data_IF_916501133652
#
_entry.id   IF_916501133652
#
_cell.length_a   1.000
_cell.length_b   1.000
_cell.length_c   1.000
_cell.angle_alpha   90.00
_cell.angle_beta   90.00
_cell.angle_gamma   90.00
#
_symmetry.space_group_name_H-M   'P 1'
#
loop_
_entity.id
_entity.type
_entity.pdbx_description
1 polymer ?
#
# COMPACT_ATOMS: atom_id res chain seq x y z
N UNK A 1 88.83 4.14 22.83
CA UNK A 1 88.20 5.21 22.32
C UNK A 1 86.85 4.80 22.15
N UNK A 2 86.58 4.56 22.88
CA UNK A 2 84.93 5.12 23.48
C UNK A 2 84.59 6.48 22.40
N UNK A 3 83.53 6.24 21.91
CA UNK A 3 82.23 7.48 21.86
C UNK A 3 81.03 6.65 21.83
N UNK A 4 80.55 6.32 22.70
CA UNK A 4 78.69 6.96 23.23
C UNK A 4 78.03 7.14 22.38
N UNK A 5 76.72 7.36 22.50
CA UNK A 5 75.51 6.71 22.46
C UNK A 5 74.76 7.31 21.21
N UNK A 6 73.75 7.03 20.37
CA UNK A 6 72.45 7.51 19.92
C UNK A 6 71.52 7.49 20.62
N UNK A 7 71.41 8.80 21.81
CA UNK A 7 70.61 9.26 21.82
C UNK A 7 69.49 10.13 21.54
N UNK A 8 68.72 9.21 20.70
CA UNK A 8 67.22 9.97 19.81
C UNK A 8 66.49 10.36 21.49
N UNK A 9 66.17 11.71 21.95
CA UNK A 9 65.14 12.14 22.50
C UNK A 9 64.63 13.87 22.19
N UNK A 10 63.29 13.72 21.91
CA UNK A 10 62.37 14.57 22.00
C UNK A 10 62.63 14.74 20.81
N UNK A 11 61.17 15.45 20.14
CA UNK A 11 60.02 15.93 20.53
C UNK A 11 58.86 15.58 19.46
N UNK A 12 57.64 15.95 20.33
CA UNK A 12 56.44 16.04 19.43
C UNK A 12 55.89 15.30 18.22
N UNK A 13 54.89 14.91 18.12
CA UNK A 13 53.38 15.33 18.36
C UNK A 13 52.78 14.17 18.51
N UNK A 14 51.80 13.99 19.65
CA UNK A 14 50.88 13.37 19.66
C UNK A 14 49.79 14.23 19.69
N UNK A 15 49.14 14.50 18.76
CA UNK A 15 48.14 15.33 17.99
C UNK A 15 46.64 13.94 18.52
N UNK A 16 47.07 14.10 19.72
CA UNK A 16 45.53 13.77 20.38
C UNK A 16 44.76 14.44 19.33
N UNK A 17 43.78 13.75 18.07
CA UNK A 17 42.47 14.22 17.82
C UNK A 17 41.22 14.69 18.72
N UNK A 18 41.70 16.28 19.03
CA UNK A 18 40.34 16.71 20.00
C UNK A 18 39.23 16.38 18.84
N UNK A 19 39.04 15.52 19.16
CA UNK A 19 37.31 15.40 18.92
C UNK A 19 36.79 16.61 19.20
N UNK A 20 36.37 17.22 18.65
CA UNK A 20 35.51 18.24 19.14
C UNK A 20 34.38 17.24 19.89
N UNK A 21 33.90 17.17 20.66
CA UNK A 21 32.69 16.55 21.57
C UNK A 21 31.61 17.33 20.85
N UNK A 22 31.44 17.16 19.82
CA UNK A 22 30.44 18.02 19.65
C UNK A 22 29.13 17.77 20.60
N UNK A 23 28.86 18.33 21.51
CA UNK A 23 27.72 19.15 22.29
C UNK A 23 26.22 18.47 21.52
N UNK A 24 26.52 17.79 21.52
CA UNK A 24 25.05 16.46 20.78
C UNK A 24 24.39 16.00 21.78
N UNK A 25 23.28 16.77 21.99
CA UNK A 25 22.48 16.08 22.98
C UNK A 25 21.64 14.77 22.48
N UNK A 26 21.55 14.02 23.27
CA UNK A 26 21.49 12.34 23.38
C UNK A 26 20.05 12.02 22.44
N UNK A 27 19.53 11.23 22.24
CA UNK A 27 18.54 10.76 21.48
C UNK A 27 17.37 11.34 22.01
N UNK A 28 16.09 11.83 21.11
CA UNK A 28 15.34 12.33 21.92
C UNK A 28 15.06 13.77 23.03
N UNK A 29 16.45 14.29 22.70
CA UNK A 29 17.03 15.55 23.18
C UNK A 29 17.07 16.64 22.36
N UNK A 30 17.25 18.18 22.31
CA UNK A 30 17.30 19.16 21.68
C UNK A 30 18.34 20.07 22.40
N UNK A 31 19.07 20.82 21.47
CA UNK A 31 19.67 21.93 21.87
C UNK A 31 18.91 23.30 22.00
N UNK A 32 18.99 23.83 23.05
CA UNK A 32 18.59 25.39 23.27
C UNK A 32 19.59 26.16 24.23
N UNK A 33 19.36 27.42 23.73
CA UNK A 33 20.65 27.76 24.91
C UNK A 33 21.36 27.65 25.35
N UNK A 34 22.37 26.76 24.99
CA UNK A 34 23.61 25.64 24.99
C UNK A 34 23.66 24.58 25.76
N UNK A 35 22.39 24.40 26.07
CA UNK A 35 21.50 23.27 26.95
C UNK A 35 20.72 22.22 26.60
N UNK A 36 21.22 21.19 26.62
CA UNK A 36 20.34 19.74 25.91
C UNK A 36 18.84 20.07 26.81
N UNK A 37 17.58 20.03 26.58
CA UNK A 37 16.04 19.87 26.94
C UNK A 37 15.83 18.55 26.52
N UNK A 38 15.28 17.78 27.29
CA UNK A 38 13.91 16.54 26.67
C UNK A 38 12.77 17.18 25.90
N UNK A 39 12.86 16.10 24.62
CA UNK A 39 11.75 16.62 23.66
C UNK A 39 10.17 16.16 24.31
N UNK A 40 9.52 16.77 23.88
CA UNK A 40 7.77 16.11 24.21
C UNK A 40 7.77 14.91 23.65
N UNK A 41 7.08 13.85 24.38
CA UNK A 41 6.52 12.60 23.87
C UNK A 41 5.88 13.08 22.86
N UNK A 42 5.17 11.59 21.61
CA UNK A 42 4.25 11.84 21.16
C UNK A 42 2.93 12.01 21.82
N UNK A 43 2.04 12.52 20.88
CA UNK A 43 0.66 13.12 21.55
C UNK A 43 1.21 14.18 22.41
N UNK A 44 1.88 14.69 22.65
CA UNK A 44 2.20 15.99 23.61
C UNK A 44 2.53 17.29 23.03
N UNK A 45 2.97 18.29 23.16
CA UNK A 45 3.28 19.51 22.35
C UNK A 45 3.91 20.20 23.32
N UNK A 46 4.84 21.46 22.94
CA UNK A 46 5.86 22.39 23.56
C UNK A 46 4.65 22.88 24.63
N UNK A 47 5.19 23.52 25.32
CA UNK A 47 4.65 24.78 26.12
C UNK A 47 5.71 25.27 26.12
N UNK A 48 6.85 25.08 27.46
CA UNK A 48 7.59 26.14 27.72
C UNK A 48 9.00 25.23 27.78
N UNK A 49 9.88 25.72 26.99
CA UNK A 49 11.61 24.94 26.67
C UNK A 49 11.84 24.74 28.05
N UNK A 50 13.01 23.76 28.38
CA UNK A 50 13.46 23.71 29.47
C UNK A 50 14.85 24.90 29.99
N UNK A 51 14.80 25.06 31.55
CA UNK A 51 15.49 26.05 31.90
C UNK A 51 16.77 25.23 32.70
N UNK A 52 18.02 26.00 32.74
CA UNK A 52 18.51 25.50 33.91
C UNK A 52 18.30 24.69 34.54
N UNK A 53 17.20 24.66 35.53
CA UNK A 53 16.76 24.74 36.54
C UNK A 53 15.12 23.72 36.32
N UNK A 54 14.45 23.40 35.38
CA UNK A 54 12.89 23.43 34.96
C UNK A 54 12.97 22.63 33.80
N UNK A 55 12.49 21.60 33.91
CA UNK A 55 12.33 20.65 32.48
C UNK A 55 11.47 21.18 31.38
N UNK A 56 11.47 20.16 30.49
CA UNK A 56 10.56 20.74 29.32
C UNK A 56 9.13 20.89 29.62
N UNK A 57 8.57 21.88 29.37
CA UNK A 57 6.83 21.50 30.17
C UNK A 57 6.81 20.96 28.67
N UNK A 58 5.35 19.91 28.67
CA UNK A 58 4.59 19.54 27.84
C UNK A 58 3.54 19.07 28.13
N UNK A 59 2.21 19.50 27.03
CA UNK A 59 1.04 18.96 27.27
C UNK A 59 0.40 18.48 26.25
N UNK A 60 -1.17 17.28 26.50
CA UNK A 60 -1.64 16.75 25.61
C UNK A 60 -2.01 17.50 24.78
N UNK A 61 -2.24 16.91 23.41
CA UNK A 61 -3.17 17.38 22.12
C UNK A 61 -4.58 17.20 22.63
N UNK A 62 -5.41 18.32 22.17
CA UNK A 62 -6.08 18.03 22.35
C UNK A 62 -7.23 17.25 21.15
N UNK A 63 -8.57 17.17 21.72
CA UNK A 63 -9.30 16.05 20.65
C UNK A 63 -9.70 16.38 19.59
N UNK A 64 -9.42 15.39 18.33
CA UNK A 64 -9.26 15.67 17.11
C UNK A 64 -7.87 16.57 16.88
N UNK A 65 -6.75 16.13 17.32
CA UNK A 65 -5.25 16.99 17.15
C UNK A 65 -3.97 15.71 17.40
N UNK A 66 -3.28 15.49 16.90
CA UNK A 66 -1.89 14.46 16.97
C UNK A 66 -0.94 14.85 17.09
N UNK A 67 0.92 14.48 17.44
CA UNK A 67 1.72 14.90 17.51
C UNK A 67 2.11 13.25 17.48
N UNK A 68 3.05 12.70 16.05
CA UNK A 68 3.12 11.40 16.20
C UNK A 68 5.03 11.37 16.18
N UNK A 69 5.39 11.92 16.89
CA UNK A 69 7.11 12.12 16.72
C UNK A 69 7.26 12.85 18.19
N UNK A 70 8.63 12.46 18.72
CA UNK A 70 9.38 13.09 19.42
C UNK A 70 9.33 14.38 19.26
N UNK A 71 8.80 15.44 19.61
CA UNK A 71 8.93 17.12 18.55
C UNK A 71 9.19 17.99 19.80
N UNK A 72 9.12 19.75 19.35
CA UNK A 72 9.04 20.48 19.75
C UNK A 72 8.45 21.99 19.62
N UNK A 73 7.19 20.71 18.84
CA UNK A 73 5.66 21.66 18.29
C UNK A 73 5.22 22.14 19.42
N UNK A 74 4.92 23.92 18.80
CA UNK A 74 3.97 24.12 20.02
C UNK A 74 1.99 24.09 19.71
N UNK A 75 2.01 23.60 18.27
CA UNK A 75 0.91 23.55 18.15
C UNK A 75 0.75 21.81 17.19
N UNK A 76 -0.37 20.69 17.62
CA UNK A 76 -0.52 19.96 17.41
C UNK A 76 -1.12 20.18 16.34
N UNK A 77 -0.97 18.68 14.89
CA UNK A 77 -1.66 18.77 13.93
C UNK A 77 -3.18 18.21 14.24
N UNK A 78 -3.70 19.04 13.17
CA UNK A 78 -5.39 18.08 12.82
C UNK A 78 -5.36 17.34 12.44
N UNK A 79 -6.59 16.07 13.00
CA UNK A 79 -7.00 14.76 12.29
C UNK A 79 -7.34 15.19 10.73
N UNK A 80 -6.84 14.00 9.96
CA UNK A 80 -7.39 13.86 8.55
C UNK A 80 -8.92 14.17 8.80
N UNK A 81 -9.68 14.86 8.04
CA UNK A 81 -11.34 14.46 7.60
C UNK A 81 -11.38 14.03 6.30
N UNK A 82 -12.01 12.59 6.77
CA UNK A 82 -12.60 11.89 5.73
C UNK A 82 -13.61 12.44 5.29
N UNK A 83 -13.84 13.09 4.16
CA UNK A 83 -14.80 13.94 3.72
C UNK A 83 -15.77 12.46 2.34
N UNK A 84 -17.25 12.83 3.16
CA UNK A 84 -18.31 11.82 2.54
C UNK A 84 -18.35 12.22 0.93
N UNK A 85 -17.79 13.18 0.23
CA UNK A 85 -18.70 14.07 -0.46
C UNK A 85 -17.30 13.23 -1.39
N UNK A 86 -15.96 13.20 -0.95
CA UNK A 86 -14.80 12.67 -1.82
C UNK A 86 -15.42 10.92 -1.87
N UNK A 87 -16.01 10.36 -1.77
CA UNK A 87 -16.38 8.58 -1.27
C UNK A 87 -15.24 8.56 -0.05
N UNK A 88 -14.83 8.93 0.93
CA UNK A 88 -14.12 8.61 2.08
C UNK A 88 -14.80 8.16 3.28
N UNK A 89 -14.56 7.29 3.99
CA UNK A 89 -14.46 6.81 5.06
C UNK A 89 -13.90 7.03 6.16
N UNK A 90 -13.81 6.80 7.33
CA UNK A 90 -12.83 6.43 8.42
C UNK A 90 -12.92 4.82 8.43
N UNK A 91 -11.51 4.59 8.44
CA UNK A 91 -11.07 2.65 8.56
C UNK A 91 -10.41 3.05 10.68
N UNK A 92 -10.09 4.48 10.44
CA UNK A 92 -9.51 3.99 12.08
C UNK A 92 -9.26 5.44 12.48
N UNK A 93 -9.82 5.51 14.26
CA UNK A 93 -9.80 7.29 14.28
C UNK A 93 -8.20 7.42 14.65
N UNK A 94 -7.96 8.60 14.59
CA UNK A 94 -7.19 8.92 14.84
C UNK A 94 -6.78 9.61 16.82
N UNK A 95 -5.72 9.38 17.27
CA UNK A 95 -5.56 9.25 18.45
C UNK A 95 -4.32 10.69 18.87
N UNK A 96 -3.97 11.09 19.95
CA UNK A 96 -3.45 12.11 20.23
C UNK A 96 -1.43 11.71 19.44
N UNK A 97 -1.58 10.43 19.48
CA UNK A 97 -0.02 10.33 18.58
C UNK A 97 -0.32 9.52 17.07
N UNK A 98 -1.91 9.43 16.90
CA UNK A 98 -1.89 9.21 15.32
C UNK A 98 -2.85 9.67 14.60
N UNK A 99 -2.58 10.27 13.28
CA UNK A 99 -3.46 10.64 12.54
C UNK A 99 -4.42 9.72 12.06
N UNK A 100 -5.58 9.93 11.90
CA UNK A 100 -6.99 9.42 11.28
C UNK A 100 -6.52 8.91 10.22
N UNK A 101 -6.93 7.51 9.66
CA UNK A 101 -6.80 6.94 8.73
C UNK A 101 -8.19 6.90 7.89
N UNK A 102 -8.06 7.11 6.82
CA UNK A 102 -9.21 7.12 5.68
C UNK A 102 -9.12 5.98 4.55
N UNK A 103 -10.36 5.35 4.48
CA UNK A 103 -10.23 4.99 3.31
C UNK A 103 -11.80 5.17 2.39
N UNK A 104 -11.53 4.57 0.74
CA UNK A 104 -12.87 4.59 0.65
C UNK A 104 -14.08 3.58 0.60
N UNK A 105 -15.12 3.95 0.33
CA UNK A 105 -16.59 3.29 0.41
C UNK A 105 -16.55 2.02 -0.37
N UNK A 106 -17.11 1.66 -0.63
CA UNK A 106 -17.52 -0.20 -0.83
C UNK A 106 -17.79 0.16 -2.50
N UNK A 107 -16.68 -0.52 -3.22
CA UNK A 107 -17.01 -0.58 -4.87
C UNK A 107 -16.63 0.96 -5.20
N UNK A 108 -15.34 1.67 -4.43
CA UNK A 108 -14.62 2.32 -4.61
C UNK A 108 -13.11 2.41 -4.18
N UNK A 109 -11.91 3.07 -4.76
CA UNK A 109 -10.95 2.84 -4.85
C UNK A 109 -10.12 4.21 -4.35
N UNK A 110 -8.46 4.19 -3.61
CA UNK A 110 -8.16 5.66 -3.69
C UNK A 110 -7.62 5.60 -5.16
N UNK A 111 -7.08 7.09 -5.50
CA UNK A 111 -7.24 7.56 -7.24
C UNK A 111 -5.66 8.08 -6.55
N UNK A 112 -5.17 7.93 -5.68
CA UNK A 112 -3.53 8.15 -5.17
C UNK A 112 -3.55 7.60 -4.04
N UNK A 113 -1.78 7.60 -3.87
CA UNK A 113 -1.81 6.80 -2.15
C UNK A 113 -1.80 7.34 -1.13
N UNK A 114 -1.67 8.91 -1.50
CA UNK A 114 -2.31 9.53 0.15
C UNK A 114 -4.03 9.73 0.41
N UNK A 115 -4.95 8.89 -0.76
CA UNK A 115 -5.74 8.90 -0.78
C UNK A 115 -6.64 10.10 -0.54
N UNK A 116 -6.75 10.74 -0.99
CA UNK A 116 -7.43 12.23 -1.06
C UNK A 116 -8.90 12.10 -1.70
N UNK A 117 -9.01 11.45 -2.71
CA UNK A 117 -10.62 11.18 -3.17
C UNK A 117 -10.52 9.66 -3.59
N UNK A 118 -11.88 9.40 -3.77
CA UNK A 118 -11.89 8.01 -3.94
C UNK A 118 -12.76 8.09 -5.53
N UNK A 119 -12.59 6.86 -6.51
CA UNK A 119 -13.50 7.00 -7.70
C UNK A 119 -13.69 4.69 -7.48
N UNK A 120 -14.63 4.73 -8.34
CA UNK A 120 -15.38 3.45 -8.86
C UNK A 120 -14.07 2.45 -9.53
N UNK A 121 -14.08 1.03 -8.73
CA UNK A 121 -13.73 0.17 -9.10
C UNK A 121 -13.66 0.01 -10.55
N UNK A 122 -12.24 -0.12 -11.58
CA UNK A 122 -12.37 -0.49 -12.57
C UNK A 122 -13.15 -1.87 -13.13
N UNK A 123 -13.56 -2.12 -14.19
CA UNK A 123 -14.49 -3.08 -14.41
C UNK A 123 -14.19 -4.18 -15.70
N UNK A 124 -13.50 -5.40 -15.35
CA UNK A 124 -13.18 -6.28 -16.12
C UNK A 124 -14.12 -6.59 -17.35
N UNK A 125 -13.99 -6.10 -18.57
CA UNK A 125 -14.88 -5.90 -19.76
C UNK A 125 -15.01 -7.42 -19.81
N UNK A 126 -15.65 -8.00 -21.01
CA UNK A 126 -16.27 -8.97 -21.78
C UNK A 126 -14.90 -10.03 -21.67
N UNK A 127 -14.41 -11.01 -22.09
CA UNK A 127 -12.85 -11.55 -22.36
C UNK A 127 -11.83 -11.23 -21.26
N UNK A 128 -11.83 -10.80 -20.03
CA UNK A 128 -11.21 -10.16 -19.45
C UNK A 128 -11.41 -10.96 -17.68
N UNK A 129 -10.68 -11.57 -16.77
CA UNK A 129 -11.27 -11.44 -16.01
C UNK A 129 -10.76 -11.33 -14.81
N UNK A 130 -11.22 -11.00 -13.66
CA UNK A 130 -10.30 -10.18 -12.36
C UNK A 130 -9.46 -10.97 -12.17
N UNK A 131 -7.90 -10.74 -12.20
CA UNK A 131 -7.32 -11.53 -11.64
C UNK A 131 -6.82 -10.79 -9.81
N UNK A 132 -7.15 -9.43 -9.72
CA UNK A 132 -6.82 -8.84 -8.23
C UNK A 132 -8.15 -8.24 -8.04
N UNK A 133 -9.50 -8.71 -7.38
CA UNK A 133 -10.22 -7.84 -6.85
C UNK A 133 -9.98 -6.26 -5.38
N UNK A 134 -10.21 -5.79 -6.48
CA UNK A 134 -9.79 -4.04 -5.30
C UNK A 134 -10.57 -4.01 -4.10
N UNK A 135 -9.67 -2.42 -3.66
CA UNK A 135 -9.99 -2.87 -2.28
C UNK A 135 -10.18 -1.24 -2.03
N UNK A 136 -10.87 -0.85 -0.89
CA UNK A 136 -10.95 0.51 -0.41
C UNK A 136 -9.60 1.55 -0.75
N UNK A 137 -8.09 0.70 -1.49
CA UNK A 137 -6.94 1.54 -1.77
C UNK A 137 -6.22 1.06 -2.73
N UNK A 138 -6.60 -0.14 -3.49
CA UNK A 138 -6.16 -0.67 -4.67
C UNK A 138 -7.30 -0.90 -5.81
N UNK A 139 -7.26 -0.67 -7.13
CA UNK A 139 -7.92 -1.12 -8.11
C UNK A 139 -8.22 -2.09 -8.41
N UNK A 140 -9.09 -2.84 -9.11
CA UNK A 140 -8.97 -3.73 -9.82
C UNK A 140 -8.14 -4.07 -10.95
N UNK A 141 -7.25 -5.22 -11.31
CA UNK A 141 -7.01 -5.95 -12.00
C UNK A 141 -6.96 -6.94 -12.45
N UNK A 142 -7.16 -6.21 -14.51
CA UNK A 142 -7.76 -7.58 -15.28
C UNK A 142 -6.82 -8.30 -16.26
N UNK A 143 -7.14 -9.46 -16.14
CA UNK A 143 -6.32 -10.07 -17.17
C UNK A 143 -6.88 -10.93 -18.16
N UNK A 144 -6.33 -10.99 -19.63
CA UNK A 144 -6.90 -12.16 -20.51
C UNK A 144 -7.35 -12.80 -20.22
N UNK A 145 -8.96 -13.51 -20.24
CA UNK A 145 -9.42 -15.37 -20.03
C UNK A 145 -8.30 -15.72 -20.83
N UNK A 146 -7.59 -17.48 -20.21
CA UNK A 146 -6.68 -18.33 -20.65
C UNK A 146 -7.62 -19.10 -21.78
N UNK A 147 -7.14 -19.46 -22.47
CA UNK A 147 -7.58 -20.82 -23.19
C UNK A 147 -8.65 -21.62 -22.60
N UNK A 148 -9.76 -21.84 -22.72
CA UNK A 148 -10.43 -22.96 -21.78
C UNK A 148 -11.52 -22.03 -20.89
N UNK A 149 -11.16 -20.73 -20.88
CA UNK A 149 -11.71 -20.05 -19.84
C UNK A 149 -12.49 -19.01 -20.55
N UNK A 150 -13.66 -18.03 -19.95
CA UNK A 150 -14.43 -17.15 -20.75
C UNK A 150 -15.18 -15.91 -19.47
N UNK A 151 -15.53 -15.04 -20.20
CA UNK A 151 -15.76 -14.27 -19.24
C UNK A 151 -16.83 -13.21 -20.14
N UNK A 152 -18.10 -13.18 -19.54
CA UNK A 152 -19.41 -12.40 -20.84
C UNK A 152 -20.00 -11.32 -20.08
N UNK A 153 -19.29 -11.02 -19.08
CA UNK A 153 -19.96 -9.84 -17.90
C UNK A 153 -19.33 -8.91 -17.66
N UNK A 154 -19.49 -7.64 -17.82
CA UNK A 154 -18.30 -6.65 -17.05
C UNK A 154 -18.59 -6.46 -15.63
N UNK A 155 -17.32 -6.78 -15.15
CA UNK A 155 -17.32 -6.94 -13.62
C UNK A 155 -15.98 -6.73 -12.78
N UNK A 156 -16.25 -6.01 -11.89
CA UNK A 156 -15.11 -5.84 -10.68
C UNK A 156 -14.65 -6.86 -10.11
N UNK A 157 -15.65 -7.93 -9.90
CA UNK A 157 -15.10 -9.03 -8.62
C UNK A 157 -14.82 -10.48 -9.42
N UNK A 158 -15.80 -10.56 -10.81
CA UNK A 158 -15.59 -11.90 -11.76
C UNK A 158 -14.63 -12.49 -12.30
N UNK A 159 -14.06 -13.44 -11.69
CA UNK A 159 -13.17 -14.33 -12.57
C UNK A 159 -13.23 -15.11 -13.68
N UNK A 160 -12.23 -15.33 -14.66
CA UNK A 160 -12.82 -16.29 -16.05
C UNK A 160 -13.59 -17.46 -15.38
N UNK A 161 -14.31 -17.80 -16.19
CA UNK A 161 -15.02 -19.23 -15.77
C UNK A 161 -15.04 -20.20 -17.10
N UNK A 162 -14.28 -21.33 -16.46
CA UNK A 162 -14.59 -22.39 -17.33
C UNK A 162 -15.24 -22.92 -18.76
N UNK A 163 -14.93 -22.91 -19.80
CA UNK A 163 -15.62 -23.60 -20.59
C UNK A 163 -16.89 -24.60 -20.29
N UNK A 164 -18.08 -24.64 -20.31
CA UNK A 164 -19.28 -26.21 -20.14
C UNK A 164 -18.53 -26.97 -21.22
N UNK A 165 -18.46 -28.15 -20.88
CA UNK A 165 -18.14 -29.24 -21.53
C UNK A 165 -19.26 -30.19 -21.49
N UNK A 166 -20.18 -30.96 -22.79
CA UNK A 166 -21.03 -31.63 -22.81
C UNK A 166 -20.04 -33.03 -22.76
N UNK A 167 -20.37 -33.84 -22.45
CA UNK A 167 -20.06 -35.23 -23.07
C UNK A 167 -21.13 -35.49 -24.25
N UNK A 168 -20.22 -35.43 -25.23
CA UNK A 168 -21.15 -36.70 -26.12
C UNK A 168 -21.31 -38.02 -26.30
N UNK A 169 -22.87 -37.94 -25.88
CA UNK A 169 -23.44 -39.28 -25.59
C UNK A 169 -22.93 -40.15 -26.67
N UNK A 170 -22.02 -40.75 -26.92
CA UNK A 170 -21.60 -41.62 -27.85
C UNK A 170 -22.40 -42.71 -27.74
N UNK A 171 -23.73 -42.51 -28.07
CA UNK A 171 -25.12 -43.26 -29.14
C UNK A 171 -25.12 -43.61 -30.39
N UNK A 172 -24.72 -44.50 -30.88
CA UNK A 172 -24.91 -44.84 -32.49
C UNK A 172 -25.41 -46.59 -32.41
N UNK A 173 -25.62 -47.47 -32.03
CA UNK A 173 -26.07 -48.82 -32.50
C UNK A 173 -25.77 -48.34 -34.15
N UNK A 174 -25.10 -50.00 -34.18
CA UNK A 174 -25.04 -49.91 -35.82
C UNK A 174 -25.68 -51.02 -37.10
N UNK A 175 -25.74 -50.13 -38.15
CA UNK A 175 -26.49 -50.81 -38.88
C UNK A 175 -25.67 -50.04 -40.48
N UNK A 176 -24.34 -50.78 -41.02
CA UNK A 176 -24.50 -50.82 -42.41
C UNK A 176 -24.43 -50.08 -43.73
N UNK A 177 -23.98 -50.28 -45.00
CA UNK A 177 -23.58 -49.07 -45.36
C UNK A 177 -24.70 -48.79 -47.08
N UNK A 178 -24.42 -48.05 -47.91
CA UNK A 178 -24.56 -47.37 -48.97
C UNK A 178 -24.85 -45.50 -48.81
N UNK A 179 -23.97 -45.05 -49.24
CA UNK A 179 -24.15 -43.61 -50.01
C UNK A 179 -22.98 -42.89 -50.08
N UNK A 180 -22.35 -43.08 -51.68
CA UNK A 180 -20.99 -42.71 -52.36
C UNK A 180 -21.16 -41.06 -52.55
N UNK A 181 -20.48 -39.83 -51.67
CA UNK A 181 -20.55 -38.84 -51.63
C UNK A 181 -19.66 -38.46 -50.55
N UNK A 182 -18.34 -38.47 -50.68
CA UNK A 182 -17.52 -37.62 -49.65
C UNK A 182 -17.71 -36.33 -49.22
N UNK A 183 -17.88 -36.36 -48.54
CA UNK A 183 -16.59 -35.06 -47.93
C UNK A 183 -16.09 -35.47 -46.02
N UNK A 184 -14.44 -35.62 -46.58
CA UNK A 184 -13.66 -35.56 -45.61
C UNK A 184 -13.94 -35.33 -44.46
N UNK A 185 -13.40 -37.20 -43.80
CA UNK A 185 -13.16 -37.27 -42.46
C UNK A 185 -12.54 -35.87 -41.99
N UNK A 186 -13.04 -35.13 -40.75
CA UNK A 186 -12.21 -34.82 -39.78
C UNK A 186 -12.79 -35.17 -38.69
N UNK A 187 -12.07 -36.04 -37.82
CA UNK A 187 -12.41 -36.96 -36.70
C UNK A 187 -11.74 -35.40 -36.09
N UNK A 188 -12.76 -35.63 -34.78
CA UNK A 188 -11.97 -34.44 -33.18
C UNK A 188 -12.25 -32.98 -33.33
N UNK A 189 -13.10 -32.38 -33.70
CA UNK A 189 -13.47 -31.28 -33.49
C UNK A 189 -14.57 -30.94 -32.39
N UNK A 190 -13.89 -30.74 -31.08
CA UNK A 190 -14.62 -30.30 -29.87
C UNK A 190 -15.09 -29.11 -30.17
N UNK A 191 -16.45 -29.28 -30.35
CA UNK A 191 -17.64 -28.07 -30.98
C UNK A 191 -17.74 -27.43 -29.71
N UNK A 192 -16.85 -26.52 -29.51
CA UNK A 192 -16.86 -25.02 -28.44
C UNK A 192 -17.67 -24.23 -28.87
N UNK A 193 -19.07 -24.07 -27.57
CA UNK A 193 -20.03 -22.92 -28.33
C UNK A 193 -20.41 -22.27 -27.09
N UNK A 194 -20.37 -21.01 -27.77
CA UNK A 194 -20.50 -19.77 -26.63
C UNK A 194 -21.80 -19.99 -26.48
N UNK A 195 -22.00 -19.98 -25.30
CA UNK A 195 -23.68 -20.00 -24.87
C UNK A 195 -24.20 -18.27 -25.00
N UNK A 196 -24.36 -17.44 -25.93
CA UNK A 196 -25.03 -16.05 -26.40
C UNK A 196 -26.12 -16.20 -25.12
N UNK A 197 -25.86 -14.73 -24.32
CA UNK A 197 -26.85 -14.79 -23.72
C UNK A 197 -28.06 -13.80 -24.33
N UNK A 198 -29.29 -13.90 -24.62
CA UNK A 198 -29.61 -12.83 -25.16
C UNK A 198 -29.95 -11.25 -24.69
N UNK A 199 -30.09 -10.32 -25.61
CA UNK A 199 -29.98 -9.14 -24.90
C UNK A 199 -31.51 -8.69 -25.84
N UNK A 200 -32.28 -8.50 -24.68
CA UNK A 200 -33.44 -8.00 -25.44
C UNK A 200 -33.46 -6.53 -25.38
N UNK A 201 -34.18 -6.69 -26.74
CA UNK A 201 -34.09 -5.94 -27.43
C UNK A 201 -35.01 -4.26 -27.00
N UNK A 202 -34.89 -2.83 -27.58
CA UNK A 202 -35.95 -2.31 -27.33
C UNK A 202 -37.27 -2.40 -27.44
#
# INVERSE_FOLDING_TARGET
MVLLPLRCVFWGSLLTAVHPERTACREKQYLINSQCCNLCPPGEKLVNDCTKITETECTRCKEGEFLGTWNTERHCHQHKYCDPNLGLRVQREGTSETDTICTCDEGLHCTNYACESCTLHSLCLPGLGVRQIATGVSDTVCDPCPVGFFSNVSSALEKCHPWTRFPTSDKSLGSDPHHDGDPACCPVGVRLYQKGGQGARE
#
